data_IF_405072689529
#
_entry.id   IF_405072689529
#
_cell.length_a   1.000
_cell.length_b   1.000
_cell.length_c   1.000
_cell.angle_alpha   90.00
_cell.angle_beta   90.00
_cell.angle_gamma   90.00
#
_symmetry.space_group_name_H-M   'P 1'
#
loop_
_entity.id
_entity.type
_entity.pdbx_description
1 polymer ?
#
# COMPACT_ATOMS: atom_id res chain seq x y z
N UNK A 1 -10.06 14.21 8.75
CA UNK A 1 -10.92 13.12 8.26
C UNK A 1 -11.97 14.21 7.22
N UNK A 2 -11.94 13.95 6.11
CA UNK A 2 -13.09 14.51 4.90
C UNK A 2 -14.31 13.37 5.23
N UNK A 3 -15.12 14.44 5.23
CA UNK A 3 -16.56 13.38 4.77
C UNK A 3 -17.33 13.48 3.28
N UNK A 4 -17.37 12.06 3.00
CA UNK A 4 -18.11 12.01 1.74
C UNK A 4 -19.42 11.51 1.91
N UNK A 5 -20.94 12.58 1.58
CA UNK A 5 -21.66 12.22 1.70
C UNK A 5 -22.51 12.84 0.23
N UNK A 6 -23.32 11.84 -0.16
CA UNK A 6 -24.49 12.36 -1.21
C UNK A 6 -25.63 13.74 -0.74
N UNK A 7 -25.54 13.10 0.47
CA UNK A 7 -27.21 14.40 1.05
C UNK A 7 -26.54 15.20 1.62
N UNK A 8 -27.05 16.79 1.28
CA UNK A 8 -26.98 17.79 2.08
C UNK A 8 -27.31 18.00 3.60
N UNK A 9 -26.01 17.85 4.06
CA UNK A 9 -25.80 17.67 5.75
C UNK A 9 -26.43 19.27 6.29
N UNK A 10 -26.73 19.17 7.32
CA UNK A 10 -26.50 20.55 8.24
C UNK A 10 -25.27 20.78 8.86
N UNK A 11 -24.14 21.87 9.11
CA UNK A 11 -23.25 21.64 9.57
C UNK A 11 -23.45 21.24 11.46
N UNK A 12 -24.44 21.53 12.06
CA UNK A 12 -24.51 20.77 13.03
C UNK A 12 -24.36 19.12 12.71
N UNK A 13 -25.39 18.55 11.97
CA UNK A 13 -25.19 17.18 11.65
C UNK A 13 -23.29 16.32 11.38
N UNK A 14 -23.11 16.97 10.28
CA UNK A 14 -21.32 16.78 10.30
C UNK A 14 -20.90 16.82 11.68
N UNK A 15 -21.19 17.84 12.45
CA UNK A 15 -20.07 17.74 13.70
C UNK A 15 -20.51 16.28 14.48
N UNK A 16 -22.04 15.97 14.60
CA UNK A 16 -22.42 14.69 15.38
C UNK A 16 -21.85 13.24 14.50
N UNK A 17 -21.56 13.82 13.25
CA UNK A 17 -21.16 12.50 11.95
C UNK A 17 -19.60 12.48 12.40
N UNK A 18 -19.25 13.74 12.56
CA UNK A 18 -17.60 13.99 13.16
C UNK A 18 -17.31 13.07 14.21
N UNK A 19 -18.02 13.93 15.61
CA UNK A 19 -18.11 13.00 16.86
C UNK A 19 -17.96 11.38 17.06
N UNK A 20 -19.23 11.10 16.35
CA UNK A 20 -19.18 9.55 16.08
C UNK A 20 -18.21 8.90 15.44
N UNK A 21 -17.67 9.16 14.39
CA UNK A 21 -16.34 8.67 13.65
C UNK A 21 -15.43 8.42 14.56
N UNK A 22 -15.03 9.68 15.28
CA UNK A 22 -13.91 9.71 16.03
C UNK A 22 -14.02 8.80 17.57
N UNK A 23 -15.18 8.54 17.81
CA UNK A 23 -15.49 7.38 18.90
C UNK A 23 -14.99 6.11 18.28
N UNK A 24 -15.30 5.39 16.75
CA UNK A 24 -15.04 4.59 16.50
C UNK A 24 -13.78 3.98 15.97
N UNK A 25 -13.02 5.33 15.62
CA UNK A 25 -11.34 5.53 15.32
C UNK A 25 -11.07 4.83 16.48
N UNK A 26 -11.39 4.94 17.92
CA UNK A 26 -10.58 4.72 19.02
C UNK A 26 -11.34 3.35 19.59
N UNK A 27 -11.96 2.77 19.58
CA UNK A 27 -12.70 2.03 19.75
C UNK A 27 -11.80 0.52 18.88
N UNK A 28 -11.94 0.76 17.47
CA UNK A 28 -11.17 0.06 16.37
C UNK A 28 -9.89 0.03 15.98
N UNK A 29 -9.16 1.16 16.51
CA UNK A 29 -7.68 1.20 16.36
C UNK A 29 -7.57 1.74 15.04
N UNK A 30 -8.37 1.90 14.70
CA UNK A 30 -8.27 2.41 12.81
C UNK A 30 -7.03 3.71 13.11
N UNK A 31 -5.79 2.74 11.75
CA UNK A 31 -4.93 3.59 11.48
C UNK A 31 -5.06 4.48 10.67
N UNK A 32 -4.66 5.67 11.05
CA UNK A 32 -4.30 6.98 10.05
C UNK A 32 -5.66 6.97 9.11
N UNK A 33 -6.99 7.64 9.99
CA UNK A 33 -8.36 8.00 9.61
C UNK A 33 -8.36 8.92 8.36
N UNK A 34 -8.71 8.91 6.96
CA UNK A 34 -8.96 10.13 6.43
C UNK A 34 -9.99 10.38 6.03
N UNK A 35 -10.93 9.28 5.85
CA UNK A 35 -12.42 9.58 4.83
C UNK A 35 -13.53 9.19 5.98
N UNK A 36 -14.16 9.54 6.07
CA UNK A 36 -15.95 9.49 6.27
C UNK A 36 -16.98 9.39 5.54
N UNK A 37 -17.21 8.30 5.16
CA UNK A 37 -18.28 8.16 4.28
C UNK A 37 -20.20 7.53 4.70
N UNK A 38 -20.78 8.53 4.74
CA UNK A 38 -22.04 8.45 5.31
C UNK A 38 -22.78 7.37 3.98
N UNK A 39 -23.49 6.53 4.05
CA UNK A 39 -24.25 5.43 3.40
C UNK A 39 -25.33 5.27 3.67
N UNK A 40 -26.61 5.11 3.08
CA UNK A 40 -28.19 4.93 3.52
C UNK A 40 -28.58 3.50 3.05
N UNK A 41 -28.38 2.75 3.93
CA UNK A 41 -28.96 1.14 3.35
C UNK A 41 -29.90 0.83 4.08
N UNK A 42 -31.01 0.27 3.17
CA UNK A 42 -32.68 0.13 3.37
C UNK A 42 -33.18 0.76 4.54
N UNK A 43 -32.86 2.13 4.24
CA UNK A 43 -33.50 3.67 5.37
C UNK A 43 -33.26 3.42 6.58
N UNK A 44 -31.69 2.97 6.56
CA UNK A 44 -30.85 2.95 7.77
C UNK A 44 -29.86 4.09 7.29
N UNK A 45 -28.94 5.29 8.04
CA UNK A 45 -27.87 5.68 7.99
C UNK A 45 -26.86 4.92 8.65
N UNK A 46 -25.65 4.36 7.25
CA UNK A 46 -24.60 4.00 8.01
C UNK A 46 -23.32 4.39 7.91
N UNK A 47 -22.79 4.61 8.52
CA UNK A 47 -21.07 5.22 8.92
C UNK A 47 -19.79 4.31 8.73
N UNK A 48 -19.46 4.67 7.40
CA UNK A 48 -17.93 4.15 6.97
C UNK A 48 -16.63 4.70 7.29
N UNK A 49 -15.83 4.70 8.25
CA UNK A 49 -14.63 5.12 8.30
C UNK A 49 -13.63 4.31 7.62
N UNK A 50 -13.02 5.32 6.46
CA UNK A 50 -11.73 4.56 6.05
C UNK A 50 -10.30 5.34 6.64
N UNK A 51 -9.33 4.75 6.64
CA UNK A 51 -8.06 4.62 7.62
C UNK A 51 -7.25 3.85 6.49
N UNK A 52 -6.00 4.37 6.27
CA UNK A 52 -5.16 3.59 5.81
C UNK A 52 -4.30 2.84 6.91
N UNK A 53 -3.82 1.55 6.75
CA UNK A 53 -3.02 0.65 7.63
C UNK A 53 -1.12 0.56 6.72
N UNK A 54 -0.52 0.88 8.01
CA UNK A 54 0.90 0.93 6.96
C UNK A 54 0.75 -0.52 6.71
N UNK A 55 1.16 -1.36 5.40
CA UNK A 55 1.64 -2.13 5.58
C UNK A 55 2.90 -3.10 5.23
N UNK A 56 3.10 -3.79 6.56
CA UNK A 56 4.34 -4.32 6.70
C UNK A 56 4.99 -5.26 6.28
N UNK A 57 6.15 -5.08 5.82
CA UNK A 57 6.49 -6.02 4.90
C UNK A 57 7.57 -7.19 5.91
N UNK A 58 6.84 -8.43 6.30
CA UNK A 58 7.72 -9.42 6.38
C UNK A 58 8.14 -10.58 5.85
N UNK A 59 9.55 -10.94 6.49
CA UNK A 59 10.81 -11.33 5.89
C UNK A 59 11.39 -12.22 5.86
N UNK A 60 12.18 -13.48 5.48
CA UNK A 60 12.99 -14.26 5.99
C UNK A 60 14.19 -13.98 5.43
N UNK A 61 15.38 -13.35 6.44
CA UNK A 61 16.62 -13.43 6.35
C UNK A 61 17.21 -14.56 6.52
N UNK A 62 17.04 -14.79 8.34
CA UNK A 62 17.73 -16.25 8.72
C UNK A 62 17.34 -17.09 8.77
N UNK A 63 16.18 -17.33 8.04
CA UNK A 63 15.24 -18.76 8.24
C UNK A 63 14.09 -18.68 9.16
N UNK A 64 13.74 -17.45 10.02
CA UNK A 64 13.22 -16.94 10.14
C UNK A 64 11.96 -15.99 9.86
N UNK A 65 10.89 -15.69 9.83
CA UNK A 65 10.24 -14.48 9.76
C UNK A 65 9.94 -13.44 10.73
N UNK A 66 10.49 -11.90 9.99
CA UNK A 66 10.36 -11.16 10.72
C UNK A 66 9.99 -9.92 10.31
N UNK A 67 10.02 -8.67 11.00
CA UNK A 67 9.91 -7.33 10.00
C UNK A 67 11.58 -6.81 10.38
N UNK A 68 11.78 -5.76 9.25
CA UNK A 68 12.90 -5.24 8.95
C UNK A 68 13.57 -4.95 10.37
N UNK A 69 12.75 -4.08 10.94
CA UNK A 69 13.07 -3.36 12.61
C UNK A 69 13.81 -4.27 13.81
N UNK A 70 13.86 -5.13 13.26
CA UNK A 70 14.11 -6.45 14.04
C UNK A 70 15.63 -6.59 13.98
N UNK A 71 16.07 -6.57 12.74
CA UNK A 71 16.72 -7.24 12.29
C UNK A 71 18.27 -6.23 12.86
N UNK A 72 19.27 -7.32 12.86
CA UNK A 72 20.77 -6.19 13.27
C UNK A 72 21.30 -5.63 11.94
N UNK A 73 21.99 -4.70 11.79
CA UNK A 73 22.82 -4.14 10.64
C UNK A 73 23.39 -5.33 9.55
N UNK A 74 23.92 -6.49 10.24
CA UNK A 74 24.12 -7.32 9.07
C UNK A 74 23.65 -7.94 8.00
N UNK A 75 21.92 -8.45 9.35
CA UNK A 75 21.16 -8.97 8.41
C UNK A 75 20.60 -7.79 7.20
N UNK A 76 20.25 -6.71 7.72
CA UNK A 76 20.58 -5.79 6.64
C UNK A 76 21.07 -5.60 5.59
N UNK A 77 22.61 -5.64 5.93
CA UNK A 77 22.84 -5.87 5.11
C UNK A 77 23.58 -6.87 4.24
N UNK A 78 22.97 -7.97 4.66
CA UNK A 78 22.80 -9.39 3.89
C UNK A 78 21.49 -9.20 2.51
N UNK A 79 20.48 -8.77 3.45
CA UNK A 79 19.22 -8.47 2.71
C UNK A 79 19.34 -7.50 1.26
N UNK A 80 20.27 -6.20 1.78
CA UNK A 80 20.27 -5.47 0.87
C UNK A 80 21.55 -6.14 -0.61
N UNK A 81 22.44 -6.84 -0.26
CA UNK A 81 23.29 -7.42 -0.73
C UNK A 81 22.48 -8.58 -1.64
N UNK A 82 21.15 -8.96 -1.64
CA UNK A 82 20.33 -9.89 -2.58
C UNK A 82 19.66 -9.39 -3.82
N UNK A 83 20.33 -10.07 -5.09
CA UNK A 83 20.03 -9.92 -6.07
C UNK A 83 18.42 -10.29 -6.53
N UNK A 84 17.52 -9.92 -6.82
CA UNK A 84 15.94 -10.16 -7.13
C UNK A 84 16.03 -10.53 -8.85
N UNK A 85 16.20 -12.35 -8.12
CA UNK A 85 15.78 -12.79 -9.81
C UNK A 85 14.54 -12.54 -10.34
N UNK A 86 14.42 -11.37 -11.55
CA UNK A 86 12.69 -11.86 -12.36
C UNK A 86 12.62 -10.70 -13.00
N UNK A 87 13.60 -9.35 -12.49
CA UNK A 87 13.72 -8.24 -13.73
C UNK A 87 14.83 -8.50 -14.79
N UNK A 88 14.60 -9.53 -15.59
CA UNK A 88 15.72 -9.79 -16.84
C UNK A 88 16.81 -9.69 -16.55
N UNK A 89 17.21 -10.78 -16.12
CA UNK A 89 18.73 -11.01 -15.73
C UNK A 89 19.14 -10.81 -17.29
N UNK A 90 20.05 -9.60 -17.79
CA UNK A 90 21.01 -9.39 -18.58
C UNK A 90 22.11 -10.77 -19.13
N UNK A 91 21.67 -11.58 -19.84
CA UNK A 91 22.32 -12.71 -20.75
C UNK A 91 23.52 -12.10 -21.69
N UNK A 92 23.58 -10.27 -20.94
CA UNK A 92 24.98 -9.70 -21.47
C UNK A 92 26.34 -10.39 -21.73
N UNK A 93 26.94 -10.49 -22.71
CA UNK A 93 28.33 -10.85 -22.58
C UNK A 93 28.75 -9.61 -22.05
N UNK A 94 30.13 -9.75 -21.28
CA UNK A 94 31.23 -9.27 -20.59
C UNK A 94 31.55 -8.15 -21.09
N UNK A 95 31.42 -7.64 -22.56
CA UNK A 95 31.70 -6.73 -23.08
C UNK A 95 30.88 -5.97 -23.62
N UNK A 96 29.68 -6.03 -22.98
CA UNK A 96 28.64 -4.70 -23.45
C UNK A 96 27.96 -4.20 -21.75
N UNK A 97 29.06 -4.86 -21.32
CA UNK A 97 28.79 -3.82 -19.08
C UNK A 97 29.68 -2.67 -19.28
N UNK A 98 30.85 -2.45 -20.27
CA UNK A 98 31.46 -1.08 -21.10
C UNK A 98 30.87 -0.10 -21.50
N UNK A 99 29.91 -0.55 -21.97
CA UNK A 99 28.95 0.35 -23.06
C UNK A 99 27.93 1.25 -22.57
N UNK A 100 26.98 0.68 -21.55
CA UNK A 100 26.30 1.41 -21.23
C UNK A 100 26.12 1.82 -19.80
N UNK A 101 26.30 3.04 -20.00
CA UNK A 101 25.99 4.32 -18.92
C UNK A 101 24.72 4.75 -18.84
N UNK A 102 23.50 3.82 -18.84
CA UNK A 102 22.85 3.71 -18.63
C UNK A 102 21.76 1.97 -18.26
N UNK A 103 21.37 1.83 -17.24
CA UNK A 103 20.64 0.41 -16.95
C UNK A 103 19.70 0.55 -17.63
N UNK A 104 18.68 -0.15 -18.33
CA UNK A 104 17.23 0.17 -18.79
C UNK A 104 16.60 -0.33 -17.10
N UNK A 105 16.16 0.77 -16.42
CA UNK A 105 15.07 0.47 -15.28
C UNK A 105 14.36 -0.86 -15.83
N UNK A 106 14.08 -1.71 -14.88
CA UNK A 106 13.44 -3.12 -15.12
C UNK A 106 11.62 -2.22 -14.56
N UNK A 107 11.10 -1.52 -15.29
CA UNK A 107 9.74 -0.58 -15.11
C UNK A 107 9.66 -1.62 -16.32
N UNK A 108 8.44 -2.30 -16.10
CA UNK A 108 7.26 -2.86 -16.72
C UNK A 108 6.52 -1.75 -17.37
N UNK A 109 6.43 -2.14 -18.87
CA UNK A 109 5.75 -0.89 -19.66
C UNK A 109 4.53 -1.26 -19.21
N UNK A 110 3.67 0.09 -19.60
CA UNK A 110 2.02 0.35 -19.08
C UNK A 110 1.68 -0.50 -20.19
N UNK A 111 1.99 -1.27 -21.35
CA UNK A 111 1.94 -2.24 -21.81
C UNK A 111 1.88 -3.92 -21.46
N UNK A 112 2.74 -3.87 -20.87
CA UNK A 112 2.93 -5.54 -20.41
C UNK A 112 2.35 -5.22 -19.22
N UNK A 113 1.89 -4.47 -18.34
CA UNK A 113 0.95 -4.19 -17.09
C UNK A 113 -0.49 -4.36 -17.33
N UNK A 114 -0.80 -3.79 -18.67
CA UNK A 114 -2.50 -4.15 -19.63
C UNK A 114 -2.50 -5.47 -20.31
N UNK A 115 -1.37 -6.02 -20.81
CA UNK A 115 -1.29 -7.58 -20.87
C UNK A 115 -1.63 -8.24 -19.80
N UNK A 116 -1.24 -8.10 -18.73
CA UNK A 116 -1.18 -8.97 -17.61
C UNK A 116 -2.56 -8.80 -17.09
N UNK A 117 -3.53 -7.64 -17.07
CA UNK A 117 -4.62 -7.61 -16.67
C UNK A 117 -5.78 -8.34 -17.80
N UNK A 118 -5.26 -8.09 -18.73
CA UNK A 118 -6.34 -8.32 -19.68
C UNK A 118 -6.52 -10.19 -19.75
N UNK A 119 -5.33 -10.92 -19.37
CA UNK A 119 -5.59 -12.67 -19.17
C UNK A 119 -6.54 -12.98 -17.59
N UNK A 120 -6.37 -12.31 -16.96
CA UNK A 120 -7.62 -12.27 -15.98
C UNK A 120 -9.19 -12.23 -15.78
N UNK A 121 -9.39 -11.51 -17.32
CA UNK A 121 -10.68 -11.30 -17.40
C UNK A 121 -11.37 -12.28 -18.46
#
# INVERSE_FOLDING_TARGET
>A
MIIHSALTLTKEQEQLVLAEAKKMVQEEKIYNPHTVEVLEEEGQMALRVIGTSPIVRVRRITGYLSTTDRFNDAKLAELHARTTHGCCQNDLDPLDRLKEKSMPDCAWTEKDQKKVLADFV
#
